data_IF_886843651547
#
_entry.id   IF_886843651547
#
_cell.length_a   1.000
_cell.length_b   1.000
_cell.length_c   1.000
_cell.angle_alpha   90.00
_cell.angle_beta   90.00
_cell.angle_gamma   90.00
#
_symmetry.space_group_name_H-M   'P 1'
#
loop_
_entity.id
_entity.type
_entity.pdbx_description
1 polymer ?
#
# COMPACT_ATOMS: atom_id res chain seq x y z
N UNK A 1 -3.64 -12.91 13.34
CA UNK A 1 -2.98 -12.97 12.30
C UNK A 1 -4.85 -13.78 11.82
N UNK A 2 -5.11 -14.75 12.59
CA UNK A 2 -7.15 -14.94 12.40
C UNK A 2 -7.54 -13.78 12.10
N UNK A 3 -7.69 -12.65 13.31
CA UNK A 3 -8.44 -11.49 13.19
C UNK A 3 -7.95 -10.84 12.03
N UNK A 4 -6.98 -10.66 11.73
CA UNK A 4 -6.57 -10.15 10.56
C UNK A 4 -7.24 -10.46 9.20
N UNK A 5 -7.27 -11.88 8.83
CA UNK A 5 -7.77 -13.26 7.97
C UNK A 5 -9.27 -12.42 7.59
N UNK A 6 -10.05 -12.50 9.12
CA UNK A 6 -11.43 -12.00 9.14
C UNK A 6 -11.95 -10.81 8.37
N UNK A 7 -10.85 -9.89 8.78
CA UNK A 7 -11.40 -8.42 8.21
C UNK A 7 -11.34 -8.66 7.17
N UNK A 8 -10.18 -8.90 6.27
CA UNK A 8 -9.78 -8.86 5.03
C UNK A 8 -10.79 -9.52 4.23
N UNK A 9 -11.13 -10.48 4.15
CA UNK A 9 -11.80 -11.27 3.84
C UNK A 9 -13.60 -10.28 3.61
N UNK A 10 -14.09 -10.25 4.87
CA UNK A 10 -15.34 -9.13 5.03
C UNK A 10 -15.40 -8.03 4.12
N UNK A 11 -13.95 -7.34 4.16
CA UNK A 11 -13.68 -6.08 2.95
C UNK A 11 -13.72 -6.31 1.84
N UNK A 12 -13.32 -8.10 1.48
CA UNK A 12 -13.37 -8.26 -0.02
C UNK A 12 -14.34 -8.75 -0.20
N UNK A 13 -15.57 -9.33 0.32
CA UNK A 13 -16.95 -9.42 0.33
C UNK A 13 -17.85 -8.14 -0.25
N UNK A 14 -17.21 -7.19 0.13
CA UNK A 14 -17.90 -5.91 0.18
C UNK A 14 -17.51 -5.23 -1.65
N UNK A 15 -16.25 -5.52 -1.41
CA UNK A 15 -15.64 -5.23 -2.95
C UNK A 15 -15.88 -6.29 -3.94
N UNK A 16 -16.74 -7.63 -3.72
CA UNK A 16 -16.59 -9.03 -4.82
C UNK A 16 -15.55 -9.21 -5.07
N UNK A 17 -14.54 -8.93 -4.21
CA UNK A 17 -13.29 -9.86 -4.38
C UNK A 17 -12.42 -10.85 -3.44
N UNK A 18 -12.08 -11.77 -3.62
CA UNK A 18 -11.70 -13.19 -2.61
C UNK A 18 -10.16 -12.42 -1.90
N UNK A 19 -10.04 -11.76 -1.18
CA UNK A 19 -9.64 -10.72 -0.56
C UNK A 19 -8.49 -11.62 0.52
N UNK A 20 -7.57 -11.67 0.82
CA UNK A 20 -6.77 -12.44 1.85
C UNK A 20 -5.40 -12.13 1.70
N UNK A 21 -4.89 -12.30 3.42
CA UNK A 21 -3.25 -11.96 3.35
C UNK A 21 -2.47 -13.76 2.70
N UNK A 22 -1.61 -13.11 2.52
CA UNK A 22 -0.22 -14.32 1.91
C UNK A 22 0.35 -14.62 2.99
N UNK A 23 1.78 -15.59 2.72
CA UNK A 23 2.46 -16.19 3.71
C UNK A 23 3.59 -14.76 4.12
N UNK A 24 3.83 -14.36 3.60
CA UNK A 24 4.20 -12.70 3.79
C UNK A 24 3.50 -11.43 4.68
N UNK A 25 1.82 -11.45 5.29
CA UNK A 25 1.44 -10.83 5.38
C UNK A 25 0.64 -9.65 4.35
N UNK A 26 1.09 -10.26 2.96
CA UNK A 26 0.59 -8.96 2.01
C UNK A 26 -0.76 -9.72 1.20
N UNK A 27 -1.35 -8.95 1.26
CA UNK A 27 -2.30 -8.58 -0.20
C UNK A 27 -2.02 -8.14 -1.26
N UNK A 28 -1.97 -8.43 -2.41
CA UNK A 28 -1.52 -7.62 -3.25
C UNK A 28 -2.76 -7.42 -3.84
N UNK A 29 -3.05 -6.07 -4.48
CA UNK A 29 -4.17 -5.78 -5.53
C UNK A 29 -3.56 -4.98 -6.56
N UNK A 30 -3.71 -5.19 -7.66
CA UNK A 30 -3.37 -4.28 -9.04
C UNK A 30 -5.21 -3.59 -9.30
N UNK A 31 -5.26 -2.25 -9.15
CA UNK A 31 -6.05 -1.32 -9.66
C UNK A 31 -5.97 -0.90 -10.98
N UNK A 32 -7.36 -0.90 -11.97
CA UNK A 32 -7.37 -0.33 -12.99
C UNK A 32 -6.18 -1.70 -13.99
N UNK A 33 -4.95 -1.20 -14.34
CA UNK A 33 -4.38 -1.63 -15.37
C UNK A 33 -2.23 -1.34 -14.76
N UNK A 34 -2.05 -0.23 -13.93
CA UNK A 34 -0.65 0.01 -13.92
C UNK A 34 -0.42 0.49 -12.49
N UNK A 35 -1.78 0.43 -10.95
CA UNK A 35 -1.79 0.72 -10.34
C UNK A 35 -1.78 -0.58 -9.16
N UNK A 36 -0.45 -0.49 -8.74
CA UNK A 36 -0.05 -2.03 -7.82
C UNK A 36 0.27 -1.72 -6.00
N UNK A 37 -0.67 -2.13 -5.18
CA UNK A 37 -0.98 -1.67 -3.95
C UNK A 37 -1.10 -2.94 -3.39
N UNK A 38 -0.60 -2.73 -1.82
CA UNK A 38 -0.64 -4.07 -1.27
C UNK A 38 -0.98 -3.41 0.29
N UNK A 39 -1.87 -4.09 0.95
CA UNK A 39 -2.53 -4.34 2.42
C UNK A 39 -1.46 -4.93 2.82
N UNK A 40 -0.65 -5.11 3.94
CA UNK A 40 0.17 -5.41 4.99
C UNK A 40 -0.22 -5.41 6.42
N UNK A 41 -0.08 -6.78 6.79
CA UNK A 41 -0.87 -6.69 8.11
C UNK A 41 0.26 -6.80 9.07
N UNK A 42 0.48 -5.65 9.71
CA UNK A 42 1.82 -5.61 10.74
C UNK A 42 1.38 -5.38 12.36
N UNK A 43 2.03 -6.52 12.84
CA UNK A 43 1.08 -6.47 14.46
C UNK A 43 -0.28 -5.85 14.21
N UNK A 44 -0.55 -5.07 15.31
CA UNK A 44 -1.41 -4.60 15.79
C UNK A 44 -2.58 -3.43 14.64
N UNK A 45 -1.49 -3.43 13.39
CA UNK A 45 -1.49 -2.19 12.42
C UNK A 45 -2.13 -2.74 10.83
N UNK A 46 -2.51 -2.01 9.83
CA UNK A 46 -2.59 -2.21 9.07
C UNK A 46 -1.81 -1.19 8.14
N UNK A 47 -0.83 -1.86 7.24
CA UNK A 47 -0.16 -0.74 5.68
C UNK A 47 -0.72 -0.59 4.84
N UNK A 48 -1.09 0.22 3.96
CA UNK A 48 -1.07 0.79 3.37
C UNK A 48 0.00 1.09 1.60
N UNK A 49 0.30 0.02 1.36
CA UNK A 49 1.97 0.19 0.19
C UNK A 49 1.36 -0.06 -0.92
N UNK A 50 1.96 1.89 -1.70
CA UNK A 50 1.47 1.75 -3.26
C UNK A 50 3.02 1.94 -3.66
N UNK A 51 2.93 1.56 -5.07
CA UNK A 51 3.94 1.57 -5.71
C UNK A 51 4.02 3.06 -6.72
N UNK A 52 4.67 3.80 -6.34
CA UNK A 52 4.47 5.18 -6.81
C UNK A 52 5.29 5.29 -8.47
N UNK A 53 6.62 4.91 -8.12
CA UNK A 53 7.18 5.04 -9.87
C UNK A 53 8.60 4.32 -8.98
N UNK A 54 9.41 3.77 -10.09
CA UNK A 54 10.68 3.72 -10.38
C UNK A 54 11.81 4.66 -10.59
N UNK A 55 12.73 5.25 -9.12
CA UNK A 55 12.87 6.30 -9.08
C UNK A 55 14.59 5.75 -9.20
N UNK A 56 15.32 6.83 -9.69
CA UNK A 56 16.54 6.62 -9.80
C UNK A 56 17.33 6.91 -8.19
N UNK A 57 18.20 6.62 -7.59
CA UNK A 57 18.91 6.77 -6.38
C UNK A 57 19.59 8.21 -6.80
N UNK A 58 19.93 8.48 -7.85
CA UNK A 58 20.51 9.90 -8.43
C UNK A 58 19.46 10.90 -9.17
N UNK A 59 18.47 10.81 -9.05
CA UNK A 59 17.40 11.57 -9.42
C UNK A 59 17.69 13.53 -9.62
N UNK A 60 18.67 13.66 -8.70
CA UNK A 60 18.44 14.94 -8.73
C UNK A 60 17.47 15.27 -7.81
N UNK A 61 18.46 16.93 -7.01
CA UNK A 61 18.39 17.71 -6.45
C UNK A 61 16.76 18.62 -6.15
N UNK A 62 16.60 18.60 -7.89
CA UNK A 62 15.49 19.25 -7.52
C UNK A 62 13.92 17.71 -7.46
N UNK A 63 14.14 16.53 -8.04
CA UNK A 63 13.01 16.10 -7.90
C UNK A 63 12.94 15.36 -6.40
N UNK A 64 14.48 15.38 -5.98
CA UNK A 64 14.23 14.90 -4.40
C UNK A 64 13.46 15.65 -3.48
N UNK A 65 13.64 17.57 -3.95
CA UNK A 65 13.22 18.45 -3.20
C UNK A 65 11.32 18.70 -3.18
N UNK A 66 10.80 18.37 -4.66
CA UNK A 66 9.76 17.94 -4.81
C UNK A 66 8.88 16.78 -4.19
N UNK A 67 9.59 15.57 -4.09
CA UNK A 67 8.93 14.87 -3.45
C UNK A 67 9.07 15.06 -1.80
N UNK A 68 10.43 15.76 -1.36
CA UNK A 68 10.29 16.31 0.32
C UNK A 68 9.12 17.19 0.11
N UNK A 69 8.69 17.84 -0.14
CA UNK A 69 7.84 19.27 -0.29
C UNK A 69 6.25 18.41 -0.55
N UNK A 70 6.04 17.44 -1.07
CA UNK A 70 4.65 16.50 -0.78
C UNK A 70 4.72 16.04 -0.03
N UNK A 71 5.86 15.66 0.79
CA UNK A 71 5.67 14.75 1.83
C UNK A 71 5.61 15.09 3.13
N UNK A 72 5.60 16.73 3.35
CA UNK A 72 5.02 17.25 4.05
C UNK A 72 3.29 17.84 4.31
N UNK A 73 2.95 17.66 3.02
CA UNK A 73 1.39 17.89 2.55
C UNK A 73 0.67 16.72 2.91
N UNK A 74 1.49 15.78 2.85
CA UNK A 74 0.59 14.35 3.19
C UNK A 74 0.50 13.80 4.68
N UNK A 75 2.08 14.47 4.92
CA UNK A 75 2.40 13.74 6.53
C UNK A 75 1.71 14.63 7.65
N UNK A 76 0.91 15.24 7.57
CA UNK A 76 0.35 16.14 8.45
C UNK A 76 -1.58 15.86 8.62
N UNK A 77 -1.82 14.98 8.62
CA UNK A 77 -3.35 14.68 9.63
C UNK A 77 -3.34 14.30 10.63
#
# INVERSE_FOLDING_TARGET
>A
MQAHQDIIANIGEKLGLPLTFDDNNQCLLLLDSDIFTSIEAKDDIWLLNGMIIPLSPVCGDSIWRQIMVINGETGCE
#
